data_IF_839554424564
#
_entry.id   IF_839554424564
#
_cell.length_a   1.000
_cell.length_b   1.000
_cell.length_c   1.000
_cell.angle_alpha   90.00
_cell.angle_beta   90.00
_cell.angle_gamma   90.00
#
_symmetry.space_group_name_H-M   'P 1'
#
loop_
_entity.id
_entity.type
_entity.pdbx_description
1 polymer ?
#
# COMPACT_ATOMS: atom_id res chain seq x y z
N UNK A 1 2.82 -43.35 2.20
CA UNK A 1 4.04 -42.39 2.37
C UNK A 1 3.72 -41.97 3.78
N UNK A 2 5.02 -41.33 4.27
CA UNK A 2 5.23 -41.09 5.69
C UNK A 2 5.09 -39.70 5.21
N UNK A 3 4.22 -38.48 6.25
CA UNK A 3 4.41 -37.11 6.05
C UNK A 3 5.16 -36.22 6.58
N UNK A 4 6.34 -37.14 7.25
CA UNK A 4 8.08 -36.90 8.22
C UNK A 4 8.55 -36.58 6.95
N UNK A 5 8.72 -37.43 5.50
CA UNK A 5 9.26 -37.12 5.00
C UNK A 5 9.37 -35.56 3.21
N UNK A 6 8.15 -34.96 4.24
CA UNK A 6 8.00 -34.00 2.91
C UNK A 6 7.90 -32.56 3.73
N UNK A 7 8.34 -32.26 4.62
CA UNK A 7 8.78 -31.33 5.60
C UNK A 7 10.12 -31.24 6.67
N UNK A 8 11.09 -32.31 5.37
CA UNK A 8 12.33 -32.23 7.09
C UNK A 8 13.22 -31.41 6.25
N UNK A 9 13.18 -30.24 6.74
CA UNK A 9 14.22 -29.09 7.03
C UNK A 9 15.48 -29.86 7.50
N UNK A 10 16.95 -30.17 6.32
CA UNK A 10 18.04 -30.84 6.84
C UNK A 10 18.57 -29.86 8.19
N UNK A 11 19.27 -31.16 9.00
CA UNK A 11 19.86 -30.44 10.47
C UNK A 11 21.46 -29.67 9.76
N UNK A 12 21.24 -28.32 10.33
CA UNK A 12 22.07 -27.53 10.00
C UNK A 12 21.08 -26.09 9.44
N UNK A 13 19.84 -26.29 8.46
CA UNK A 13 19.82 -25.23 7.56
C UNK A 13 19.25 -24.38 8.65
N UNK A 14 20.14 -23.02 7.86
CA UNK A 14 19.61 -21.86 8.47
C UNK A 14 18.67 -21.17 8.27
N UNK A 15 17.77 -21.50 7.20
CA UNK A 15 16.22 -20.76 7.14
C UNK A 15 15.09 -21.64 7.82
N UNK A 16 14.39 -20.93 8.90
CA UNK A 16 13.42 -21.34 9.25
C UNK A 16 12.25 -20.22 8.69
N UNK A 17 10.95 -20.70 8.97
CA UNK A 17 9.91 -20.47 8.26
C UNK A 17 9.37 -19.03 7.96
N UNK A 18 10.00 -17.86 9.32
CA UNK A 18 10.09 -16.34 9.55
C UNK A 18 11.68 -16.21 9.54
N UNK A 19 12.37 -16.68 9.49
CA UNK A 19 13.78 -15.89 9.07
C UNK A 19 14.18 -14.95 8.26
N UNK A 20 13.21 -15.01 7.36
CA UNK A 20 13.01 -13.21 6.26
C UNK A 20 12.33 -12.14 6.82
N UNK A 21 11.22 -11.94 7.89
CA UNK A 21 10.21 -11.99 8.19
C UNK A 21 10.80 -9.99 8.80
N UNK A 22 11.89 -10.27 9.32
CA UNK A 22 12.54 -9.01 10.07
C UNK A 22 13.40 -8.19 8.71
N UNK A 23 13.99 -8.45 7.34
CA UNK A 23 14.12 -8.60 6.35
C UNK A 23 13.77 -7.91 5.53
N UNK A 24 12.32 -7.94 5.48
CA UNK A 24 11.50 -7.99 4.45
C UNK A 24 11.29 -6.34 4.72
N UNK A 25 11.22 -5.85 3.08
CA UNK A 25 11.21 -4.00 2.94
C UNK A 25 9.99 -3.36 3.65
N UNK A 26 10.05 -1.87 3.96
CA UNK A 26 8.97 -1.23 4.24
C UNK A 26 7.98 -0.95 3.12
N UNK A 27 6.66 -1.16 3.13
CA UNK A 27 5.74 -0.66 2.22
C UNK A 27 5.85 0.72 1.73
N UNK A 28 6.25 1.09 0.54
CA UNK A 28 6.11 1.77 -0.37
C UNK A 28 5.04 2.80 -0.43
N UNK A 29 5.16 4.18 0.07
CA UNK A 29 4.15 5.16 -0.16
C UNK A 29 3.69 5.81 -0.95
N UNK A 30 2.88 5.31 -2.19
CA UNK A 30 2.93 6.35 -3.71
C UNK A 30 2.87 7.80 -3.24
N UNK A 31 2.99 8.41 -3.95
CA UNK A 31 2.94 9.50 -4.21
C UNK A 31 1.48 10.37 -4.36
N UNK A 32 0.86 11.16 -4.20
CA UNK A 32 -0.20 11.44 -4.09
C UNK A 32 -0.67 11.39 -5.71
N UNK A 33 0.01 12.56 -5.88
CA UNK A 33 -0.52 12.26 -7.53
C UNK A 33 -0.58 11.03 -8.85
N UNK A 34 0.18 10.51 -8.40
CA UNK A 34 0.18 8.94 -8.94
C UNK A 34 -0.92 8.28 -8.62
N UNK A 35 -1.36 8.53 -7.51
CA UNK A 35 -2.39 7.60 -6.70
C UNK A 35 -3.91 8.75 -6.96
N UNK A 36 -3.79 9.70 -6.92
CA UNK A 36 -5.05 10.27 -8.21
C UNK A 36 -5.55 9.97 -9.50
N UNK A 37 -3.98 9.74 -9.99
CA UNK A 37 -3.93 9.36 -11.47
C UNK A 37 -4.75 8.40 -11.76
N UNK A 38 -4.75 7.02 -11.21
CA UNK A 38 -4.38 5.99 -11.21
C UNK A 38 -6.36 5.61 -10.88
N UNK A 39 -6.46 6.51 -9.84
CA UNK A 39 -8.02 6.85 -9.38
C UNK A 39 -8.84 7.24 -10.56
N UNK A 40 -8.41 8.36 -10.73
CA UNK A 40 -9.22 9.33 -12.28
C UNK A 40 -9.19 7.67 -13.18
N UNK A 41 -7.80 7.39 -13.83
CA UNK A 41 -8.41 6.38 -14.62
C UNK A 41 -9.19 5.20 -14.64
N UNK A 42 -9.17 4.75 -13.18
CA UNK A 42 -10.25 3.51 -13.00
C UNK A 42 -11.34 4.11 -12.74
N UNK A 43 -11.95 5.47 -12.58
CA UNK A 43 -13.55 6.02 -13.04
C UNK A 43 -13.81 6.02 -14.80
N UNK A 44 -13.05 6.55 -15.40
CA UNK A 44 -12.60 6.32 -17.03
C UNK A 44 -13.94 5.18 -17.44
N UNK A 45 -13.78 3.78 -17.11
CA UNK A 45 -14.91 2.70 -18.07
C UNK A 45 -16.35 2.90 -16.92
N UNK A 46 -16.55 3.83 -15.89
CA UNK A 46 -17.72 3.70 -15.60
C UNK A 46 -18.68 5.19 -15.41
N UNK A 47 -18.01 6.24 -15.76
CA UNK A 47 -18.41 7.36 -15.36
C UNK A 47 -18.65 8.59 -16.89
N UNK A 48 -19.79 8.74 -16.88
CA UNK A 48 -20.20 9.56 -17.73
C UNK A 48 -19.33 11.05 -18.09
N UNK A 49 -19.23 11.40 -19.20
CA UNK A 49 -18.82 12.77 -19.17
C UNK A 49 -18.54 13.77 -18.31
N UNK A 50 -20.24 14.02 -18.07
CA UNK A 50 -19.95 15.20 -16.82
C UNK A 50 -19.93 14.77 -15.45
N UNK A 51 -20.04 13.38 -15.32
CA UNK A 51 -19.11 13.05 -14.01
C UNK A 51 -17.53 12.96 -13.63
N UNK A 52 -17.06 12.59 -14.69
CA UNK A 52 -15.31 12.82 -15.02
C UNK A 52 -14.87 14.28 -15.07
N UNK A 53 -15.72 15.20 -15.61
CA UNK A 53 -15.50 16.42 -15.43
C UNK A 53 -15.42 16.67 -14.09
N UNK A 54 -16.86 16.43 -13.08
CA UNK A 54 -16.95 16.77 -12.14
C UNK A 54 -15.58 16.34 -10.90
N UNK A 55 -15.79 15.08 -11.61
CA UNK A 55 -14.40 14.26 -10.66
C UNK A 55 -13.20 15.13 -10.54
N UNK A 56 -12.81 14.93 -11.79
CA UNK A 56 -11.28 15.91 -11.81
C UNK A 56 -11.21 17.21 -11.83
N UNK A 57 -12.24 17.92 -11.50
CA UNK A 57 -12.35 19.42 -10.50
C UNK A 57 -11.77 19.12 -9.14
N UNK A 58 -12.44 17.76 -8.30
CA UNK A 58 -12.90 17.16 -7.29
C UNK A 58 -11.31 17.02 -6.81
N UNK A 59 -10.94 16.53 -7.75
CA UNK A 59 -9.07 15.72 -7.42
C UNK A 59 -8.55 16.82 -7.73
N UNK A 60 -8.26 17.74 -8.24
CA UNK A 60 -7.76 18.84 -8.63
C UNK A 60 -7.67 19.90 -7.16
N UNK A 61 -9.31 19.97 -6.61
CA UNK A 61 -9.26 20.74 -5.27
C UNK A 61 -8.74 19.74 -3.81
N UNK A 62 -9.03 18.51 -4.10
CA UNK A 62 -8.35 17.86 -2.89
C UNK A 62 -6.60 17.79 -3.10
N UNK A 63 -5.92 17.59 -4.32
CA UNK A 63 -4.40 17.72 -4.09
C UNK A 63 -4.04 19.01 -3.98
N UNK A 64 -4.57 19.92 -4.48
CA UNK A 64 -3.99 21.09 -3.33
C UNK A 64 -4.65 21.44 -2.24
N UNK A 65 -5.69 21.05 -1.68
CA UNK A 65 -6.19 21.07 -0.57
C UNK A 65 -6.05 20.49 0.67
N UNK A 66 -6.73 19.62 1.07
CA UNK A 66 -6.95 18.73 2.13
C UNK A 66 -6.32 17.09 1.80
N UNK A 67 -6.02 17.21 0.90
CA UNK A 67 -5.58 15.91 0.30
C UNK A 67 -3.85 15.95 1.05
N UNK A 68 -3.40 16.83 0.26
CA UNK A 68 -1.61 17.38 0.52
C UNK A 68 -1.22 17.61 2.20
N UNK A 69 -2.09 18.16 2.61
CA UNK A 69 -2.52 17.65 4.42
C UNK A 69 -1.87 15.89 4.85
N UNK A 70 -2.91 15.82 4.43
CA UNK A 70 -3.49 13.97 4.62
C UNK A 70 -2.03 13.56 4.49
N UNK A 71 -1.79 13.33 2.91
CA UNK A 71 -0.55 12.54 2.34
C UNK A 71 0.72 12.69 3.32
N UNK A 72 1.10 14.55 3.83
CA UNK A 72 1.84 14.54 4.37
C UNK A 72 1.94 13.96 6.09
N UNK A 73 0.93 13.60 6.33
CA UNK A 73 0.85 13.03 7.31
C UNK A 73 0.72 11.06 7.60
N UNK A 74 0.83 10.96 6.49
CA UNK A 74 0.42 9.70 6.11
C UNK A 74 2.38 9.13 5.53
N UNK A 75 3.13 10.29 5.11
CA UNK A 75 4.23 10.38 4.97
C UNK A 75 5.24 10.34 5.86
N UNK A 76 4.41 10.76 7.33
CA UNK A 76 5.42 10.61 8.52
C UNK A 76 5.12 9.21 9.84
N UNK A 77 3.66 9.23 8.75
CA UNK A 77 3.31 7.65 9.36
C UNK A 77 4.54 6.73 8.78
N UNK A 78 4.49 6.78 7.70
CA UNK A 78 4.92 5.55 6.68
C UNK A 78 7.01 5.56 6.98
N UNK A 79 7.21 6.55 7.52
CA UNK A 79 8.81 6.72 8.22
C UNK A 79 8.53 6.32 9.48
N UNK A 80 7.52 5.83 10.33
CA UNK A 80 7.68 4.99 11.53
C UNK A 80 7.83 3.79 11.80
N UNK A 81 6.27 3.04 10.44
CA UNK A 81 5.88 2.02 10.40
C UNK A 81 6.54 1.04 9.02
N UNK A 82 7.18 -0.21 9.55
CA UNK A 82 7.09 -1.15 8.44
C UNK A 82 5.96 -1.53 7.55
N UNK A 83 5.07 -1.58 7.93
CA UNK A 83 3.38 -1.14 7.11
C UNK A 83 2.74 -0.03 7.59
N UNK A 84 2.36 1.17 6.97
CA UNK A 84 2.08 1.92 7.23
C UNK A 84 0.40 1.71 7.22
N UNK A 85 0.02 0.34 6.53
CA UNK A 85 -1.76 0.15 6.54
C UNK A 85 -2.19 -0.71 7.11
N UNK A 86 -1.12 -0.85 8.35
CA UNK A 86 -1.44 -2.25 9.26
C UNK A 86 -1.91 -1.75 10.23
N UNK A 87 -3.26 -1.26 10.60
CA UNK A 87 -3.31 -0.28 12.28
C UNK A 87 -3.50 -2.10 12.91
N UNK A 88 -2.89 -2.17 13.77
CA UNK A 88 -2.88 -3.24 15.33
C UNK A 88 -3.07 -2.25 16.12
N UNK A 89 -4.17 -1.42 15.86
CA UNK A 89 -5.22 -1.31 17.55
C UNK A 89 -5.64 -1.94 17.94
N UNK A 90 -5.19 -3.11 18.82
CA UNK A 90 -5.64 -3.75 19.54
C UNK A 90 -6.65 -3.13 20.61
#
# INVERSE_FOLDING_TARGET
MNRDSIYHLPEGSKESTFCHDESLPALPLPKLEDTLKRYFESLKPFGTAEELQNTAKIIEEFKNGIGAKLHRSLEEKAKREKNWVSDHRQ
#
